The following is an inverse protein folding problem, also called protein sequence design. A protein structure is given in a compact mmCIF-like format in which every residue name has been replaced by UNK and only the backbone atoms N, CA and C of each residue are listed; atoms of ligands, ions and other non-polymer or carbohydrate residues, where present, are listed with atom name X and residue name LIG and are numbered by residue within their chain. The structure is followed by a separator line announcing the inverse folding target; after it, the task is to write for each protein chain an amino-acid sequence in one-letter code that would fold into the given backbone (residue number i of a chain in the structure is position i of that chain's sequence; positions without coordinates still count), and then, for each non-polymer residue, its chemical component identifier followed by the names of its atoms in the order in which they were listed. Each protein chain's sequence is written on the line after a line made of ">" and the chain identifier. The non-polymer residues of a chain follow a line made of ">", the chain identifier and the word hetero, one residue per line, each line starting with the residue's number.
data_IF_642415677124
#
_entry.id   IF_642415677124
#
_cell.length_a   1.000
_cell.length_b   1.000
_cell.length_c   1.000
_cell.angle_alpha   90.00
_cell.angle_beta   90.00
_cell.angle_gamma   90.00
#
_symmetry.space_group_name_H-M   'P 1'
#
loop_
_entity.id
_entity.type
_entity.pdbx_description
1 polymer ?
#
# COMPACT_ATOMS: atom_id res chain seq x y z
N UNK A 1 -31.55 -1.00 -27.20
CA UNK A 1 -32.22 -1.76 -26.24
C UNK A 1 -31.57 -1.89 -24.97
N UNK A 2 -32.01 -1.13 -24.17
CA UNK A 2 -32.17 -0.91 -22.69
C UNK A 2 -32.36 -2.09 -21.87
N UNK A 3 -31.99 -2.56 -21.49
CA UNK A 3 -32.58 -3.92 -20.42
C UNK A 3 -32.56 -3.33 -18.82
N UNK A 4 -34.01 -3.04 -19.41
CA UNK A 4 -34.30 -2.17 -17.73
C UNK A 4 -34.38 -3.70 -16.76
N UNK A 5 -33.29 -4.00 -16.03
CA UNK A 5 -33.49 -4.31 -15.09
C UNK A 5 -34.70 -4.24 -13.68
N UNK A 6 -35.22 -4.48 -13.12
CA UNK A 6 -36.63 -4.00 -12.50
C UNK A 6 -35.58 -4.25 -10.89
N UNK A 7 -35.11 -3.10 -10.56
CA UNK A 7 -34.62 -3.19 -9.49
C UNK A 7 -36.47 -3.16 -8.43
N UNK A 8 -37.41 -4.22 -7.88
CA UNK A 8 -38.55 -4.42 -7.64
C UNK A 8 -38.23 -5.11 -6.45
N UNK A 9 -38.45 -4.17 -5.19
CA UNK A 9 -38.03 -4.70 -3.86
C UNK A 9 -36.84 -4.26 -3.48
N UNK A 10 -37.19 -3.09 -2.51
CA UNK A 10 -35.93 -1.78 -2.15
C UNK A 10 -35.19 -2.40 -0.94
N UNK A 11 -35.58 -3.95 -0.13
CA UNK A 11 -34.80 -4.75 0.49
C UNK A 11 -34.09 -5.43 -0.18
N UNK A 12 -34.19 -6.09 -1.07
CA UNK A 12 -33.76 -7.52 -2.10
C UNK A 12 -32.45 -7.24 -2.68
N UNK A 13 -32.27 -5.73 -3.64
CA UNK A 13 -31.76 -5.46 -4.10
C UNK A 13 -29.73 -4.77 -3.63
N UNK A 14 -29.88 -4.33 -2.17
CA UNK A 14 -28.79 -4.01 -1.69
C UNK A 14 -28.41 -5.39 -0.74
N UNK A 15 -29.24 -6.01 -0.58
CA UNK A 15 -28.77 -7.37 0.69
C UNK A 15 -28.02 -8.17 -0.39
N UNK A 16 -28.54 -8.14 -1.42
CA UNK A 16 -27.96 -9.09 -2.48
C UNK A 16 -26.68 -8.68 -2.85
N UNK A 17 -26.57 -7.74 -3.33
CA UNK A 17 -25.09 -7.11 -3.35
C UNK A 17 -24.12 -7.25 -2.38
N UNK A 18 -24.66 -6.98 -0.98
CA UNK A 18 -23.57 -7.44 0.15
C UNK A 18 -23.12 -8.58 0.20
N UNK A 19 -24.17 -9.47 -0.38
CA UNK A 19 -23.33 -10.80 -0.20
C UNK A 19 -22.67 -11.20 -1.25
N UNK A 20 -22.51 -10.10 -2.70
CA UNK A 20 -21.61 -10.62 -3.49
C UNK A 20 -20.86 -9.78 -3.21
N UNK A 21 -20.60 -8.60 -2.58
CA UNK A 21 -19.48 -8.44 -2.28
C UNK A 21 -18.53 -9.27 -1.06
N UNK A 22 -19.02 -9.66 -0.25
CA UNK A 22 -18.70 -10.60 0.96
C UNK A 22 -17.93 -11.66 0.18
N UNK A 23 -18.94 -12.56 -1.10
CA UNK A 23 -18.48 -13.61 -1.39
C UNK A 23 -17.65 -13.32 -2.76
N UNK A 24 -16.96 -12.36 -3.26
CA UNK A 24 -15.71 -12.02 -4.15
C UNK A 24 -14.93 -10.74 -3.55
N UNK A 25 -15.03 -10.63 -1.72
CA UNK A 25 -13.67 -10.11 -1.50
C UNK A 25 -13.57 -8.95 -1.80
N UNK A 26 -14.75 -8.34 -2.07
CA UNK A 26 -14.83 -6.65 -2.74
C UNK A 26 -14.37 -6.31 -4.09
N UNK A 27 -14.15 -7.19 -5.45
CA UNK A 27 -13.57 -7.25 -6.11
C UNK A 27 -14.89 -7.04 -7.32
N UNK A 28 -14.96 -5.48 -7.64
CA UNK A 28 -16.27 -5.10 -8.43
C UNK A 28 -16.30 -6.06 -10.19
N UNK A 29 -14.73 -6.58 -10.39
CA UNK A 29 -15.08 -7.08 -11.57
C UNK A 29 -15.16 -8.76 -11.63
N UNK A 30 -14.84 -8.91 -10.62
CA UNK A 30 -15.94 -10.69 -10.84
C UNK A 30 -17.45 -10.14 -10.15
N UNK A 31 -17.74 -9.11 -8.83
CA UNK A 31 -19.36 -9.30 -9.42
C UNK A 31 -19.76 -8.69 -10.38
N UNK A 32 -19.36 -7.81 -11.41
CA UNK A 32 -20.22 -7.48 -12.40
C UNK A 32 -19.87 -8.19 -13.54
N UNK A 33 -18.95 -9.60 -13.94
CA UNK A 33 -19.30 -10.78 -14.57
C UNK A 33 -20.06 -11.41 -14.10
N UNK A 34 -20.28 -11.90 -12.43
CA UNK A 34 -21.38 -12.53 -12.31
C UNK A 34 -22.75 -12.00 -12.46
N UNK A 35 -22.97 -10.43 -12.27
CA UNK A 35 -24.31 -9.98 -12.53
C UNK A 35 -24.76 -9.53 -14.18
N UNK A 36 -23.55 -10.07 -15.17
CA UNK A 36 -23.24 -9.53 -16.86
C UNK A 36 -23.61 -8.00 -17.06
N UNK A 37 -22.88 -7.24 -16.11
CA UNK A 37 -22.72 -5.78 -16.61
C UNK A 37 -21.50 -5.20 -16.36
N UNK A 38 -21.58 -4.18 -16.62
CA UNK A 38 -19.97 -3.74 -16.46
C UNK A 38 -19.81 -2.88 -15.28
N UNK A 39 -18.87 -3.13 -15.00
CA UNK A 39 -18.16 -3.09 -13.47
C UNK A 39 -18.75 -1.36 -13.95
N UNK A 40 -18.55 -0.41 -13.82
CA UNK A 40 -19.10 1.03 -13.95
C UNK A 40 -20.41 1.23 -13.56
N UNK A 41 -21.54 0.28 -13.82
CA UNK A 41 -22.41 0.13 -13.31
C UNK A 41 -22.78 -0.06 -11.57
N UNK A 42 -21.92 -1.85 -11.92
CA UNK A 42 -22.34 -1.96 -10.73
C UNK A 42 -21.32 -0.47 -9.11
N UNK A 43 -20.33 -0.30 -10.30
CA UNK A 43 -19.72 1.34 -9.48
C UNK A 43 -20.56 2.69 -9.10
N UNK A 44 -21.89 2.96 -9.99
CA UNK A 44 -22.87 3.73 -9.40
C UNK A 44 -23.88 3.74 -8.44
N UNK A 45 -24.08 2.14 -8.76
CA UNK A 45 -25.19 1.57 -7.60
C UNK A 45 -24.62 2.12 -6.47
N UNK A 46 -23.09 1.13 -6.05
CA UNK A 46 -22.60 1.15 -4.77
C UNK A 46 -22.35 2.89 -4.33
N UNK A 47 -22.43 3.44 -5.44
CA UNK A 47 -22.01 5.12 -4.74
C UNK A 47 -23.09 6.18 -4.63
N UNK A 48 -24.32 5.15 -5.41
CA UNK A 48 -25.66 6.10 -4.70
C UNK A 48 -25.94 5.56 -2.96
N UNK A 49 -25.29 4.53 -2.93
CA UNK A 49 -26.45 4.07 -1.22
C UNK A 49 -25.23 3.98 -0.50
N UNK A 50 -24.51 4.93 0.66
CA UNK A 50 -23.49 5.04 1.81
C UNK A 50 -23.33 3.72 2.52
N UNK A 51 -24.29 2.79 2.72
CA UNK A 51 -24.26 1.73 3.33
C UNK A 51 -23.69 0.49 2.57
N UNK A 52 -23.54 1.07 1.15
CA UNK A 52 -22.90 -0.27 0.52
C UNK A 52 -21.25 0.59 0.18
N UNK A 53 -21.13 1.38 0.33
CA UNK A 53 -19.76 1.69 0.15
C UNK A 53 -19.02 1.59 1.52
N UNK A 54 -19.41 1.39 2.78
CA UNK A 54 -18.98 0.76 4.02
C UNK A 54 -18.56 -0.49 4.52
N UNK A 55 -19.49 -0.74 3.55
CA UNK A 55 -19.09 -2.62 3.56
C UNK A 55 -18.07 -2.88 2.56
N UNK A 56 -18.43 -2.09 1.31
CA UNK A 56 -17.43 -2.48 0.29
C UNK A 56 -15.94 -2.03 0.77
N UNK A 57 -15.88 -0.88 1.52
CA UNK A 57 -14.32 -0.77 2.24
C UNK A 57 -14.24 -1.66 3.55
N UNK A 58 -14.95 -2.16 4.39
CA UNK A 58 -15.10 -3.05 4.98
C UNK A 58 -14.62 -4.79 4.18
N UNK A 59 -15.24 -5.26 3.51
CA UNK A 59 -15.27 -6.29 2.96
C UNK A 59 -13.06 -5.90 2.04
N UNK A 60 -13.19 -4.97 1.02
CA UNK A 60 -11.52 -4.88 0.84
C UNK A 60 -10.92 -4.39 1.88
N UNK A 61 -11.03 -4.66 3.32
CA UNK A 61 -9.72 -4.85 4.39
C UNK A 61 -9.73 -6.04 5.02
N UNK A 62 -10.95 -6.59 5.07
CA UNK A 62 -11.03 -8.15 5.38
C UNK A 62 -9.66 -8.80 4.16
N UNK A 63 -9.68 -8.28 3.21
CA UNK A 63 -9.14 -8.70 1.76
C UNK A 63 -7.80 -8.46 2.13
N UNK A 64 -7.52 -7.30 2.68
CA UNK A 64 -5.83 -6.40 2.82
C UNK A 64 -5.50 -7.99 3.83
N UNK A 65 -6.02 -7.90 5.08
CA UNK A 65 -5.63 -8.79 5.93
C UNK A 65 -4.99 -10.11 5.74
N UNK A 66 -6.14 -10.84 5.08
CA UNK A 66 -6.10 -11.84 4.44
C UNK A 66 -4.69 -12.62 3.57
N UNK A 67 -4.30 -10.96 2.69
CA UNK A 67 -2.84 -11.01 2.19
C UNK A 67 -1.62 -11.02 2.80
N UNK A 68 -2.36 -9.97 3.92
CA UNK A 68 -0.77 -9.89 5.47
C UNK A 68 -0.65 -11.58 5.81
N UNK A 69 -1.31 -11.72 6.17
CA UNK A 69 -1.67 -13.04 6.89
C UNK A 69 -0.80 -14.19 5.62
N UNK A 70 -1.46 -14.34 4.44
CA UNK A 70 -0.64 -14.83 3.88
C UNK A 70 0.89 -14.66 3.35
N UNK A 71 1.01 -13.53 3.35
CA UNK A 71 2.19 -12.73 3.58
C UNK A 71 3.48 -13.62 4.55
N UNK A 72 2.72 -13.42 5.71
CA UNK A 72 3.63 -13.58 7.02
C UNK A 72 3.70 -15.18 6.87
N UNK A 73 2.61 -16.35 6.68
CA UNK A 73 2.60 -16.68 6.68
C UNK A 73 3.89 -17.75 5.47
N UNK A 74 4.37 -17.34 4.39
CA UNK A 74 4.85 -17.61 3.53
C UNK A 74 6.06 -17.05 3.60
N UNK A 75 6.54 -16.03 4.69
CA UNK A 75 7.83 -15.55 5.30
C UNK A 75 8.28 -16.44 6.22
N UNK A 76 7.18 -17.38 6.38
CA UNK A 76 7.57 -17.77 7.90
C UNK A 76 8.42 -19.31 7.46
N UNK A 77 7.27 -19.74 6.18
CA UNK A 77 7.89 -20.91 5.19
C UNK A 77 8.95 -20.59 4.73
N UNK A 78 10.00 -19.66 4.77
CA UNK A 78 11.14 -19.93 4.22
C UNK A 78 11.16 -18.56 2.69
N UNK A 79 10.45 -18.22 2.58
CA UNK A 79 10.16 -17.32 1.20
C UNK A 79 11.49 -15.70 2.02
N UNK A 80 12.39 -15.78 1.33
CA UNK A 80 13.61 -15.22 1.86
C UNK A 80 12.97 -13.59 1.59
N UNK A 81 12.27 -13.06 0.31
CA UNK A 81 11.47 -11.98 -0.47
C UNK A 81 10.91 -11.64 0.62
N UNK A 82 9.59 -12.37 1.04
CA UNK A 82 8.59 -12.20 2.17
C UNK A 82 9.32 -11.67 3.13
N UNK A 83 10.42 -12.41 3.88
CA UNK A 83 11.11 -12.53 4.86
C UNK A 83 11.91 -10.78 5.01
N UNK A 84 12.57 -10.76 4.03
CA UNK A 84 13.83 -9.21 3.99
C UNK A 84 12.37 -7.79 3.96
N UNK A 85 11.19 -8.08 3.05
CA UNK A 85 10.13 -7.48 2.87
C UNK A 85 9.80 -7.06 3.96
N UNK A 86 9.30 -8.02 5.08
CA UNK A 86 8.30 -7.89 6.39
C UNK A 86 9.68 -7.06 7.06
N UNK A 87 10.87 -7.28 7.50
CA UNK A 87 11.75 -7.06 8.07
C UNK A 87 11.93 -5.61 8.05
N UNK A 88 12.41 -5.17 6.28
CA UNK A 88 12.61 -3.91 6.22
C UNK A 88 11.33 -2.84 6.52
N UNK A 89 10.33 -3.39 6.59
CA UNK A 89 8.87 -2.26 7.02
C UNK A 89 8.64 -2.88 8.63
N UNK A 90 8.19 -4.09 8.93
CA UNK A 90 7.52 -4.32 10.32
C UNK A 90 9.28 -4.04 10.98
N UNK A 91 10.22 -4.60 10.87
CA UNK A 91 11.17 -4.57 11.79
C UNK A 91 12.23 -2.70 12.02
N UNK A 92 11.49 -2.37 11.02
CA UNK A 92 11.58 -0.86 11.57
C UNK A 92 10.97 -0.50 12.39
N UNK A 93 9.84 -0.90 12.73
CA UNK A 93 8.76 0.18 13.52
C UNK A 93 9.23 -0.49 14.52
N UNK A 94 9.66 -1.70 15.02
CA UNK A 94 10.01 -2.38 16.40
C UNK A 94 11.54 -2.25 16.65
N UNK A 95 12.27 -1.10 15.90
CA UNK A 95 13.81 -0.70 16.35
C UNK A 95 14.51 -1.78 15.95
N UNK A 96 14.39 -2.57 15.01
CA UNK A 96 15.16 -3.82 14.62
C UNK A 96 15.27 -3.94 13.12
N UNK A 97 15.64 -2.97 12.26
CA UNK A 97 15.29 -2.61 10.89
C UNK A 97 17.05 -3.52 10.37
N UNK A 98 16.06 -4.19 9.33
CA UNK A 98 16.79 -5.26 8.43
C UNK A 98 17.71 -4.34 7.74
N UNK A 99 19.49 -4.27 7.33
CA UNK A 99 20.11 -3.98 6.78
C UNK A 99 20.71 -4.38 5.87
N UNK A 100 21.00 -4.37 4.56
CA UNK A 100 21.50 -4.44 3.16
C UNK A 100 22.96 -4.25 3.84
N UNK A 101 23.92 -4.97 4.55
CA UNK A 101 25.33 -4.83 3.74
C UNK A 101 25.99 -4.96 2.91
N UNK A 102 26.16 -4.09 1.81
CA UNK A 102 26.95 -4.35 0.57
C UNK A 102 28.32 -4.93 0.85
N UNK A 103 28.27 -6.54 0.23
CA UNK A 103 30.05 -6.62 0.62
C UNK A 103 30.57 -6.10 -0.51
N UNK A 104 32.06 -5.79 0.31
CA UNK A 104 33.22 -5.35 -0.79
C UNK A 104 33.17 -5.38 -1.88
N UNK A 105 32.77 -6.16 -2.66
CA UNK A 105 33.09 -6.64 -4.31
C UNK A 105 31.86 -5.94 -4.52
N UNK A 106 30.83 -5.57 -3.77
CA UNK A 106 30.07 -4.77 -4.73
C UNK A 106 29.37 -3.34 -4.42
N UNK A 107 30.70 -2.30 -3.78
CA UNK A 107 30.37 -1.58 -4.05
C UNK A 107 31.74 -0.74 -5.18
N UNK A 108 31.20 -0.96 -6.48
CA UNK A 108 31.43 -0.91 -7.21
C UNK A 108 30.51 0.60 -7.72
N UNK A 109 31.06 1.79 -7.85
CA UNK A 109 29.99 2.57 -8.20
C UNK A 109 29.33 2.66 -9.69
N UNK A 110 28.22 2.78 -10.25
CA UNK A 110 27.79 1.95 -11.69
C UNK A 110 27.68 3.52 -12.55
N UNK A 111 29.17 4.71 -11.88
CA UNK A 111 29.11 5.92 -12.96
C UNK A 111 30.70 6.17 -12.50
N UNK A 112 31.32 5.57 -11.90
CA UNK A 112 32.95 5.92 -11.83
C UNK A 112 33.70 4.57 -12.32
N UNK A 113 34.82 4.09 -12.42
CA UNK A 113 35.41 2.59 -12.51
C UNK A 113 36.38 2.75 -11.65
N UNK A 114 35.58 1.96 -10.17
CA UNK A 114 36.60 1.90 -8.93
C UNK A 114 35.91 1.80 -7.95
N UNK A 115 36.61 0.49 -6.85
CA UNK A 115 35.99 0.55 -5.77
C UNK A 115 35.66 1.45 -5.11
N UNK A 116 34.29 1.43 -4.58
CA UNK A 116 34.46 2.43 -3.25
C UNK A 116 34.63 1.47 -1.92
N UNK A 117 35.19 2.64 -1.30
CA UNK A 117 35.71 1.50 -0.27
C UNK A 117 34.19 1.70 0.96
N UNK A 118 34.19 0.95 1.89
CA UNK A 118 33.63 1.29 3.11
C UNK A 118 33.21 2.62 3.88
N UNK A 119 34.30 2.83 4.02
CA UNK A 119 34.77 4.42 4.62
C UNK A 119 34.15 5.56 4.23
N UNK A 120 34.22 5.55 2.71
CA UNK A 120 33.76 6.84 1.89
C UNK A 120 32.29 6.55 1.49
N UNK A 121 31.78 4.90 1.67
CA UNK A 121 30.21 4.97 1.82
C UNK A 121 29.17 5.54 2.43
N UNK A 122 30.15 5.20 3.79
CA UNK A 122 29.78 5.79 5.23
C UNK A 122 29.78 7.28 5.36
N UNK A 123 30.94 7.98 4.75
CA UNK A 123 30.67 9.33 4.48
C UNK A 123 30.13 9.83 3.75
N UNK A 124 29.96 9.37 2.41
CA UNK A 124 28.64 9.64 2.14
C UNK A 124 27.29 9.79 1.94
N UNK A 125 26.96 8.75 3.00
CA UNK A 125 25.65 9.06 3.64
C UNK A 125 25.69 9.71 4.80
N UNK A 126 26.76 9.80 5.64
CA UNK A 126 26.47 11.37 6.83
C UNK A 126 26.46 12.69 6.03
N UNK A 127 27.42 12.34 5.03
CA UNK A 127 26.45 14.17 4.80
C UNK A 127 25.87 14.49 4.09
N UNK A 128 25.79 13.51 3.51
CA UNK A 128 23.79 13.48 3.01
C UNK A 128 22.52 13.87 3.98
N UNK A 129 22.87 12.96 5.57
CA UNK A 129 21.81 12.70 6.03
C UNK A 129 21.79 14.34 6.98
N UNK A 130 23.59 14.91 7.36
CA UNK A 130 23.47 16.02 7.33
C UNK A 130 23.13 17.26 6.54
N UNK A 131 23.25 17.05 5.36
CA UNK A 131 22.49 18.36 4.19
C UNK A 131 20.77 18.14 4.19
N UNK A 132 20.24 16.90 4.27
CA UNK A 132 18.75 16.86 4.80
C UNK A 132 18.61 17.47 6.01
N UNK A 133 19.47 16.95 7.29
CA UNK A 133 19.10 17.99 8.41
C UNK A 133 18.90 19.52 8.08
N UNK A 134 20.37 20.23 7.66
CA UNK A 134 19.97 20.89 7.60
C UNK A 134 19.27 21.86 6.57
N UNK A 135 18.98 21.34 5.77
CA UNK A 135 17.87 21.69 4.83
C UNK A 135 15.99 21.77 5.34
N UNK A 136 16.37 20.82 6.47
CA UNK A 136 15.09 20.56 7.25
C UNK A 136 15.08 21.83 8.07
N UNK A 137 16.27 21.82 8.43
CA UNK A 137 16.01 23.29 9.43
C UNK A 137 15.79 24.53 9.17
N UNK A 138 16.64 24.94 8.05
CA UNK A 138 16.00 26.14 7.42
C UNK A 138 14.47 26.34 6.85
N UNK A 139 13.94 25.20 6.70
CA UNK A 139 12.47 24.99 6.88
C UNK A 139 11.56 25.68 7.84
N UNK A 140 12.11 25.39 9.14
CA UNK A 140 11.81 25.53 9.87
C UNK A 140 11.52 27.14 10.73
N UNK A 141 12.75 27.59 9.86
CA UNK A 141 13.10 29.22 10.55
C UNK A 141 12.21 30.37 9.63
N UNK A 142 11.45 29.47 8.15
CA UNK A 142 10.77 30.89 7.98
C UNK A 142 9.62 30.40 7.74
N UNK A 143 9.25 29.54 8.73
CA UNK A 143 7.34 28.76 9.04
C UNK A 143 7.23 29.73 10.15
N UNK A 144 7.94 30.39 11.11
CA UNK A 144 7.72 31.08 11.89
C UNK A 144 7.79 32.77 11.85
N UNK A 145 8.60 33.09 11.08
CA UNK A 145 8.50 34.61 10.69
C UNK A 145 7.24 34.95 10.19
N UNK A 146 6.16 33.89 9.23
CA UNK A 146 5.01 34.61 8.58
C UNK A 146 3.70 34.25 9.52
N UNK A 147 3.53 33.52 10.69
CA UNK A 147 2.69 33.90 11.54
C UNK A 147 2.48 35.29 12.84
N UNK A 148 3.62 36.28 12.72
CA UNK A 148 3.86 37.57 13.10
C UNK A 148 4.10 38.60 12.65
N UNK A 149 2.32 39.08 11.61
CA UNK A 149 1.99 40.26 11.38
C UNK A 149 0.61 40.15 11.30
#
# INVERSE_FOLDING_TARGET
>A
MAVSIGVEEEAGGVEGLKLLIDANRGNLAAIARQLNVHRTSVLRVIQKYPELQEWLRSAREATFDDVENAMINAALNGCAIRQIFYLKTQGHLIGRPYQERPTQDELSDKGNNGPVTLEEWRQKRLTKRAEVTAMLEDFTIEGEAERVE
#
